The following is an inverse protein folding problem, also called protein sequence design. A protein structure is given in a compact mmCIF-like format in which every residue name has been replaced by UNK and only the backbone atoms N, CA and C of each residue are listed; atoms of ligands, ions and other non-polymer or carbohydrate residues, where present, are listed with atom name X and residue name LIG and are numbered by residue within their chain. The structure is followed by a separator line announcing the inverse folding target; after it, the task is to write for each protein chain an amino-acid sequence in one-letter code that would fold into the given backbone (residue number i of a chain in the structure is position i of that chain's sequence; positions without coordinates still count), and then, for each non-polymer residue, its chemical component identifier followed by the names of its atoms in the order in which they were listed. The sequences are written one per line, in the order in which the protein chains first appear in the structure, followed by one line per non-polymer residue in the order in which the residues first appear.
data_IF_465738077852
#
_entry.id   IF_465738077852
#
_cell.length_a   1.000
_cell.length_b   1.000
_cell.length_c   1.000
_cell.angle_alpha   90.00
_cell.angle_beta   90.00
_cell.angle_gamma   90.00
#
_symmetry.space_group_name_H-M   'P 1'
#
loop_
_entity.id
_entity.type
_entity.pdbx_description
1 polymer ?
#
# COMPACT_ATOMS: atom_id res chain seq x y z
N UNK A 1 -18.48 45.66 -68.24
CA UNK A 1 -18.21 44.57 -67.57
C UNK A 1 -17.76 44.44 -66.65
N UNK A 2 -17.62 44.33 -65.05
CA UNK A 2 -17.30 44.01 -63.63
C UNK A 2 -17.51 44.13 -62.92
N UNK A 3 -18.38 43.77 -62.28
CA UNK A 3 -19.45 44.35 -60.98
C UNK A 3 -19.91 43.07 -60.49
N UNK A 4 -20.06 41.51 -61.14
CA UNK A 4 -20.44 40.70 -60.40
C UNK A 4 -19.40 39.76 -59.59
N UNK A 5 -17.92 40.17 -59.47
CA UNK A 5 -17.15 39.20 -58.96
C UNK A 5 -16.40 39.67 -57.75
N UNK A 6 -17.58 40.80 -56.93
CA UNK A 6 -17.12 41.35 -55.23
C UNK A 6 -18.06 41.25 -54.70
N UNK A 7 -19.76 40.87 -55.07
CA UNK A 7 -20.57 40.09 -53.87
C UNK A 7 -20.43 38.80 -53.61
N UNK A 8 -19.97 37.85 -54.80
CA UNK A 8 -19.62 36.70 -54.24
C UNK A 8 -18.43 36.08 -53.07
N UNK A 9 -17.17 37.37 -53.48
CA UNK A 9 -16.59 37.22 -52.64
C UNK A 9 -16.47 37.77 -51.22
N UNK A 10 -17.27 38.55 -50.93
CA UNK A 10 -17.66 38.62 -49.43
C UNK A 10 -18.55 37.94 -49.10
N UNK A 11 -19.59 37.18 -49.68
CA UNK A 11 -19.88 35.86 -49.20
C UNK A 11 -19.34 34.85 -48.74
N UNK A 12 -18.56 34.57 -50.08
CA UNK A 12 -17.11 33.44 -49.70
C UNK A 12 -16.56 33.47 -48.01
N UNK A 13 -15.83 35.12 -48.32
CA UNK A 13 -15.06 34.87 -46.73
C UNK A 13 -16.15 35.10 -45.77
N UNK A 14 -17.52 36.03 -45.52
CA UNK A 14 -18.16 35.40 -44.17
C UNK A 14 -18.39 33.88 -44.07
N UNK A 15 -18.18 33.01 -44.98
CA UNK A 15 -18.62 31.46 -44.84
C UNK A 15 -17.38 31.27 -44.02
N UNK A 16 -16.15 31.66 -44.57
CA UNK A 16 -14.68 31.15 -44.35
C UNK A 16 -14.59 31.54 -42.79
N UNK A 17 -15.42 32.69 -42.19
CA UNK A 17 -14.75 33.73 -41.00
C UNK A 17 -16.05 32.44 -40.04
N UNK A 18 -17.12 32.51 -40.87
CA UNK A 18 -18.38 31.76 -39.67
C UNK A 18 -17.19 30.30 -39.64
N UNK A 19 -16.93 29.67 -40.51
CA UNK A 19 -16.10 28.29 -40.07
C UNK A 19 -15.37 28.28 -39.44
N UNK A 20 -14.55 29.20 -39.72
CA UNK A 20 -13.47 29.76 -38.04
C UNK A 20 -13.61 29.65 -37.37
N UNK A 21 -14.69 30.70 -37.15
CA UNK A 21 -15.46 31.57 -35.78
C UNK A 21 -16.10 29.87 -34.59
N UNK A 22 -16.83 29.13 -35.40
CA UNK A 22 -17.15 27.46 -34.95
C UNK A 22 -15.90 26.50 -34.50
N UNK A 23 -15.13 26.58 -35.66
CA UNK A 23 -13.76 25.73 -35.17
C UNK A 23 -13.12 26.69 -34.08
N UNK A 24 -12.64 27.29 -33.80
CA UNK A 24 -12.23 28.20 -32.74
C UNK A 24 -13.22 27.98 -31.77
N UNK A 25 -14.41 28.17 -31.68
CA UNK A 25 -15.20 27.64 -30.52
C UNK A 25 -15.07 26.25 -29.84
N UNK A 26 -15.35 25.10 -30.75
CA UNK A 26 -14.76 24.28 -30.11
C UNK A 26 -13.42 23.59 -30.09
N UNK A 27 -12.48 24.64 -30.48
CA UNK A 27 -11.49 24.25 -30.11
C UNK A 27 -10.88 24.74 -28.48
N UNK A 28 -11.19 26.02 -28.43
CA UNK A 28 -11.60 26.30 -27.14
C UNK A 28 -12.49 25.86 -26.04
N UNK A 29 -13.91 25.52 -26.35
CA UNK A 29 -14.01 24.33 -25.58
C UNK A 29 -13.63 22.93 -25.38
N UNK A 30 -12.99 21.98 -26.18
CA UNK A 30 -11.65 21.11 -25.85
C UNK A 30 -10.91 21.56 -24.84
N UNK A 31 -10.16 22.78 -25.35
CA UNK A 31 -9.05 23.21 -24.22
C UNK A 31 -9.07 23.38 -23.03
N UNK A 32 -10.60 24.23 -22.76
CA UNK A 32 -10.93 24.34 -21.31
C UNK A 32 -11.18 23.18 -20.75
N UNK A 33 -12.20 21.86 -21.35
CA UNK A 33 -11.97 20.86 -20.66
C UNK A 33 -11.01 19.80 -20.41
N UNK A 34 -9.85 19.49 -21.04
CA UNK A 34 -8.57 19.44 -21.13
C UNK A 34 -8.32 19.88 -19.92
N UNK A 35 -7.85 21.41 -19.47
CA UNK A 35 -7.44 21.74 -18.80
C UNK A 35 -8.07 21.62 -17.44
N UNK A 36 -9.40 21.69 -17.20
CA UNK A 36 -9.87 21.02 -16.29
C UNK A 36 -9.83 19.37 -15.56
N UNK A 37 -9.87 18.48 -16.70
CA UNK A 37 -9.17 17.24 -16.31
C UNK A 37 -8.02 17.01 -15.66
N UNK A 38 -7.11 17.66 -16.27
CA UNK A 38 -5.69 17.78 -16.16
C UNK A 38 -5.48 18.13 -14.59
N UNK A 39 -6.41 19.27 -13.94
CA UNK A 39 -6.78 19.59 -13.09
C UNK A 39 -6.55 18.53 -11.77
N UNK A 40 -8.36 17.63 -12.04
CA UNK A 40 -8.67 16.94 -11.42
C UNK A 40 -7.43 15.94 -11.21
N UNK A 41 -7.10 15.32 -11.84
CA UNK A 41 -5.65 14.17 -12.22
C UNK A 41 -4.69 14.61 -11.47
N UNK A 42 -4.27 15.92 -11.60
CA UNK A 42 -3.25 16.55 -10.57
C UNK A 42 -3.83 16.44 -9.13
N UNK A 43 -5.34 16.82 -8.66
CA UNK A 43 -5.88 16.42 -7.35
C UNK A 43 -5.40 15.61 -7.02
N UNK A 44 -6.22 14.56 -7.67
CA UNK A 44 -6.40 12.95 -7.31
C UNK A 44 -4.63 12.79 -6.77
N UNK A 45 -4.41 12.89 -7.80
CA UNK A 45 -2.71 12.09 -7.61
C UNK A 45 -2.20 12.68 -6.33
N UNK A 46 -2.17 13.80 -5.95
CA UNK A 46 -1.88 14.49 -4.35
C UNK A 46 -3.06 13.97 -3.99
N UNK A 47 -4.09 13.80 -3.49
CA UNK A 47 -4.75 13.11 -2.35
C UNK A 47 -4.36 11.85 -2.51
N UNK A 48 -4.12 10.86 -3.05
CA UNK A 48 -3.67 9.59 -3.03
C UNK A 48 -1.90 9.60 -2.50
N UNK A 49 -1.22 10.52 -3.09
CA UNK A 49 0.28 10.72 -2.61
C UNK A 49 -0.42 10.69 -0.90
N UNK A 50 -0.69 11.86 -0.39
CA UNK A 50 -0.76 12.19 0.54
C UNK A 50 -1.66 11.01 1.48
N UNK A 51 -2.53 10.17 1.11
CA UNK A 51 -2.93 8.52 1.56
C UNK A 51 -1.80 7.57 1.76
N UNK A 52 -1.13 7.33 0.80
CA UNK A 52 -0.12 6.62 0.54
C UNK A 52 1.12 6.76 1.76
N UNK A 53 1.32 7.94 2.26
CA UNK A 53 2.51 8.76 3.03
C UNK A 53 1.27 8.36 4.22
N UNK A 54 0.54 8.74 4.69
CA UNK A 54 -0.34 8.40 6.01
C UNK A 54 0.11 6.85 6.32
N UNK A 55 -1.05 6.55 5.46
CA UNK A 55 -0.93 4.19 5.29
C UNK A 55 0.50 3.85 5.86
N UNK A 56 0.84 4.02 4.93
CA UNK A 56 1.94 3.58 5.00
C UNK A 56 3.46 3.81 6.15
N UNK A 57 3.71 5.08 6.46
CA UNK A 57 4.05 5.48 7.92
C UNK A 57 2.85 4.71 8.97
N UNK A 58 1.91 4.52 9.10
CA UNK A 58 0.77 3.75 10.24
C UNK A 58 1.40 2.81 10.60
N UNK A 59 1.75 2.08 9.09
CA UNK A 59 2.02 0.46 8.85
C UNK A 59 3.57 0.00 9.18
N UNK A 60 4.11 0.92 8.94
CA UNK A 60 5.90 1.02 9.62
C UNK A 60 5.82 1.12 10.95
N UNK A 61 4.99 1.88 11.64
CA UNK A 61 5.23 2.05 13.13
C UNK A 61 4.56 0.92 13.48
N UNK A 62 3.52 0.16 12.86
CA UNK A 62 2.76 -1.16 13.40
C UNK A 62 3.93 -2.45 13.14
N UNK A 63 4.56 -2.58 12.20
CA UNK A 63 5.67 -3.03 12.46
C UNK A 63 6.67 -2.99 13.60
N UNK A 64 7.12 -2.36 13.66
CA UNK A 64 8.27 -1.64 14.15
C UNK A 64 7.59 -1.65 15.88
N UNK A 65 6.51 -1.82 16.40
CA UNK A 65 5.86 -1.72 17.68
C UNK A 65 5.92 -3.26 18.00
N UNK A 66 5.39 -4.22 17.56
CA UNK A 66 5.52 -5.85 17.13
C UNK A 66 6.74 -6.21 17.62
N UNK A 67 7.90 -6.17 16.91
CA UNK A 67 8.89 -6.46 16.47
C UNK A 67 10.11 -7.20 17.22
N UNK A 68 10.01 -6.17 18.45
CA UNK A 68 10.65 -6.56 20.00
C UNK A 68 10.21 -7.47 20.45
N UNK A 69 9.01 -7.66 20.46
CA UNK A 69 8.24 -8.63 21.05
C UNK A 69 8.09 -10.02 20.59
N UNK A 70 7.75 -9.75 19.02
CA UNK A 70 8.58 -11.45 18.27
C UNK A 70 9.70 -11.74 18.35
N UNK A 71 10.47 -10.49 18.54
CA UNK A 71 12.31 -11.69 18.24
C UNK A 71 12.75 -12.24 20.13
N UNK A 72 11.99 -11.30 21.20
CA UNK A 72 12.04 -11.88 22.34
C UNK A 72 11.30 -12.92 22.90
N UNK A 73 10.11 -13.08 21.82
CA UNK A 73 9.28 -14.57 22.34
C UNK A 73 10.00 -15.55 21.37
N UNK A 74 10.00 -15.44 20.40
CA UNK A 74 10.95 -16.65 19.65
C UNK A 74 12.27 -16.89 20.26
N UNK A 75 13.09 -16.08 20.64
CA UNK A 75 14.58 -16.66 21.84
C UNK A 75 13.73 -17.46 22.75
N UNK A 76 12.73 -17.14 23.40
CA UNK A 76 12.34 -17.55 24.59
C UNK A 76 11.55 -19.00 24.27
N UNK A 77 10.68 -19.34 23.63
CA UNK A 77 10.23 -20.89 22.99
C UNK A 77 11.23 -21.62 22.37
N UNK A 78 12.31 -20.84 22.24
CA UNK A 78 13.51 -21.31 21.30
C UNK A 78 14.27 -22.02 22.93
N UNK A 79 14.83 -21.54 24.26
CA UNK A 79 15.21 -21.47 25.18
C UNK A 79 14.18 -23.15 25.43
N UNK A 80 13.07 -22.72 25.13
CA UNK A 80 12.50 -23.82 26.33
C UNK A 80 11.85 -24.93 25.73
N UNK A 81 12.48 -25.15 24.25
CA UNK A 81 12.72 -26.25 23.59
C UNK A 81 13.84 -27.07 23.75
N UNK A 82 14.95 -26.25 23.55
CA UNK A 82 16.67 -26.71 23.77
C UNK A 82 16.79 -26.88 25.19
N UNK A 83 15.90 -27.02 26.19
CA UNK A 83 16.33 -27.43 27.84
C UNK A 83 16.11 -28.79 28.30
N UNK A 84 17.04 -29.37 28.97
CA UNK A 84 16.52 -30.86 29.56
C UNK A 84 15.69 -31.00 29.96
N UNK A 85 14.57 -29.77 30.72
CA UNK A 85 13.20 -30.38 31.51
C UNK A 85 12.68 -30.42 31.22
N UNK A 86 11.42 -31.15 31.11
CA UNK A 86 10.07 -31.68 30.57
C UNK A 86 9.22 -30.14 29.96
N UNK A 87 8.63 -30.44 28.67
CA UNK A 87 7.73 -29.33 27.91
C UNK A 87 6.87 -29.66 28.75
N UNK A 88 6.79 -28.47 30.21
CA UNK A 88 5.18 -28.74 30.73
C UNK A 88 4.18 -27.62 30.81
N UNK A 89 2.96 -27.67 30.35
CA UNK A 89 2.37 -26.07 30.33
C UNK A 89 3.29 -24.81 31.34
N UNK A 90 3.16 -25.62 33.00
CA UNK A 90 3.61 -24.87 33.58
C UNK A 90 4.96 -24.26 33.60
N UNK A 91 5.85 -24.63 32.97
CA UNK A 91 7.07 -24.50 32.90
C UNK A 91 6.74 -23.14 31.57
N UNK A 92 5.96 -23.35 30.81
CA UNK A 92 5.89 -22.91 29.36
C UNK A 92 4.99 -21.38 30.44
N UNK A 93 4.29 -21.56 31.42
CA UNK A 93 4.05 -20.16 31.57
C UNK A 93 4.74 -19.10 32.41
N UNK A 94 5.94 -20.21 32.84
CA UNK A 94 7.44 -19.36 34.12
C UNK A 94 8.03 -19.31 33.48
N UNK A 95 8.74 -19.11 32.35
CA UNK A 95 10.15 -19.19 31.66
C UNK A 95 9.47 -18.38 30.37
N UNK A 96 8.41 -18.65 29.77
CA UNK A 96 7.33 -17.46 28.36
C UNK A 96 6.69 -16.44 28.76
N UNK A 97 6.78 -15.03 28.10
CA UNK A 97 6.30 -13.89 28.93
C UNK A 97 5.01 -13.80 27.62
N UNK A 98 4.40 -15.29 27.33
CA UNK A 98 3.46 -15.13 26.22
C UNK A 98 2.21 -14.05 26.47
N UNK A 99 2.14 -13.05 25.65
CA UNK A 99 0.61 -11.94 25.47
C UNK A 99 0.09 -12.44 23.88
N UNK A 100 -0.25 -13.67 23.41
CA UNK A 100 -0.49 -13.42 22.56
C UNK A 100 0.50 -13.59 21.18
N UNK A 101 0.21 -13.91 19.95
CA UNK A 101 0.87 -14.07 18.83
C UNK A 101 1.32 -12.78 18.36
N UNK A 102 0.24 -11.64 18.92
CA UNK A 102 0.07 -10.37 18.54
C UNK A 102 0.78 -10.20 16.73
N UNK A 103 -0.28 -10.25 15.96
CA UNK A 103 -0.46 -10.54 14.35
C UNK A 103 -0.24 -8.47 14.22
N UNK A 104 0.14 -8.55 12.98
CA UNK A 104 0.29 -6.94 12.75
C UNK A 104 -0.76 -6.97 11.47
N UNK A 105 -0.98 -6.12 12.23
CA UNK A 105 -2.19 -5.48 11.26
C UNK A 105 -1.98 -4.39 10.46
N UNK A 106 -2.10 -4.40 8.71
CA UNK A 106 -1.49 -3.29 7.81
C UNK A 106 -3.26 -2.60 7.59
N UNK A 107 -3.21 -2.10 7.57
CA UNK A 107 -4.05 -0.89 6.62
C UNK A 107 -4.08 -0.96 5.08
N UNK A 108 -5.00 -1.11 4.89
CA UNK A 108 -5.29 -0.75 3.21
C UNK A 108 -5.76 -0.45 2.49
N UNK A 109 -6.71 0.78 3.11
CA UNK A 109 -6.98 1.60 2.30
C UNK A 109 -6.88 2.74 1.34
N UNK A 110 -5.65 3.15 1.61
CA UNK A 110 -5.00 3.87 0.51
C UNK A 110 -5.11 3.40 -0.60
N UNK A 111 -4.59 2.19 -0.40
CA UNK A 111 -4.25 1.23 -2.12
C UNK A 111 -5.64 1.17 -2.53
N UNK A 112 -6.47 0.08 -2.20
CA UNK A 112 -7.86 0.10 -2.29
C UNK A 112 -8.59 1.46 -3.18
N UNK A 113 -8.59 2.39 -2.40
CA UNK A 113 -9.05 3.44 -2.91
C UNK A 113 -8.57 3.48 -4.39
N UNK A 114 -6.66 4.10 -4.52
CA UNK A 114 -6.10 4.21 -5.52
C UNK A 114 -6.29 3.44 -6.53
N UNK A 115 -6.84 2.35 -6.35
CA UNK A 115 -6.86 1.02 -7.42
C UNK A 115 -8.87 1.41 -7.71
N UNK A 116 -9.58 1.82 -6.84
CA UNK A 116 -10.84 1.88 -7.69
C UNK A 116 -11.22 3.40 -8.00
N UNK A 117 -10.03 4.69 -8.06
CA UNK A 117 -10.17 5.60 -8.80
C UNK A 117 -8.92 5.57 -10.18
N UNK A 118 -8.31 4.80 -9.82
CA UNK A 118 -7.55 4.80 -11.12
C UNK A 118 -6.27 5.49 -10.77
N UNK A 119 -6.02 6.53 -9.25
CA UNK A 119 -5.06 7.31 -9.26
C UNK A 119 -4.00 6.76 -9.70
N UNK A 120 -3.35 5.01 -9.59
CA UNK A 120 -2.09 4.77 -9.57
C UNK A 120 -1.65 5.50 -11.11
N UNK A 121 -2.20 5.76 -12.49
CA UNK A 121 -2.53 6.00 -13.80
C UNK A 121 -1.54 7.52 -13.68
N UNK A 122 -2.00 7.73 -12.49
CA UNK A 122 -1.52 9.66 -13.06
C UNK A 122 -0.41 9.61 -11.32
N UNK A 123 0.60 8.90 -11.26
CA UNK A 123 1.67 8.80 -10.68
C UNK A 123 2.87 8.27 -11.43
N UNK A 124 3.86 8.52 -11.08
CA UNK A 124 5.29 7.81 -11.60
C UNK A 124 4.85 6.87 -11.81
N UNK A 125 5.42 6.44 -12.74
CA UNK A 125 5.39 4.48 -13.00
C UNK A 125 6.36 3.81 -11.81
N UNK A 126 7.47 4.50 -11.99
CA UNK A 126 8.42 3.85 -10.53
C UNK A 126 7.94 3.94 -9.38
N UNK A 127 7.23 5.00 -9.08
CA UNK A 127 6.55 5.39 -7.92
C UNK A 127 5.45 4.30 -7.79
N UNK A 128 4.47 4.07 -8.72
CA UNK A 128 3.43 3.34 -8.31
C UNK A 128 3.62 1.80 -8.19
N UNK A 129 4.99 1.41 -9.04
CA UNK A 129 5.57 0.26 -8.38
C UNK A 129 5.70 0.05 -7.16
N UNK A 130 7.13 0.74 -6.82
CA UNK A 130 7.88 0.91 -5.81
C UNK A 130 6.71 0.51 -4.61
N UNK A 131 5.56 1.78 -4.52
CA UNK A 131 4.33 1.34 -3.76
C UNK A 131 3.81 -0.28 -3.56
N UNK A 132 3.03 -0.45 -4.91
CA UNK A 132 2.54 -2.09 -5.50
C UNK A 132 3.17 -2.79 -4.51
N UNK A 133 5.07 -2.74 -4.54
CA UNK A 133 5.73 -4.44 -4.33
C UNK A 133 5.40 -4.10 -2.67
N UNK A 134 5.82 -3.16 -1.57
CA UNK A 134 4.94 -2.56 -0.39
C UNK A 134 3.61 -3.30 0.09
N UNK A 135 2.43 -3.16 -0.51
CA UNK A 135 1.37 -4.32 -0.28
C UNK A 135 1.36 -5.50 -0.91
N UNK A 136 1.92 -5.77 -1.87
CA UNK A 136 2.44 -7.32 -1.97
C UNK A 136 2.80 -8.24 -1.06
N UNK A 137 3.80 -6.86 0.05
CA UNK A 137 4.90 -7.83 0.52
C UNK A 137 3.95 -7.67 1.81
N UNK A 138 3.07 -6.78 2.42
CA UNK A 138 2.11 -6.75 3.23
C UNK A 138 0.92 -7.81 3.20
N UNK A 139 0.41 -7.79 2.02
CA UNK A 139 -0.65 -9.44 1.46
C UNK A 139 -0.09 -10.62 1.91
N UNK A 140 1.70 -11.05 1.52
CA UNK A 140 2.02 -12.41 1.65
C UNK A 140 2.72 -12.33 3.03
N UNK A 141 2.45 -11.47 4.03
CA UNK A 141 2.78 -11.68 5.80
C UNK A 141 1.43 -11.86 6.08
N UNK A 142 0.15 -10.74 5.68
CA UNK A 142 -0.75 -11.39 6.45
C UNK A 142 -1.36 -12.68 6.02
N UNK A 143 -1.03 -13.30 4.93
CA UNK A 143 -1.15 -14.67 4.65
C UNK A 143 -0.43 -15.35 5.42
N UNK A 144 0.55 -15.50 5.42
CA UNK A 144 1.22 -16.33 6.65
C UNK A 144 0.67 -16.74 7.84
N UNK A 145 0.37 -15.22 8.64
CA UNK A 145 -0.17 -14.96 9.75
C UNK A 145 -1.84 -15.33 9.95
N UNK A 146 -2.37 -14.84 9.08
CA UNK A 146 -3.77 -15.60 8.57
C UNK A 146 -3.88 -17.29 8.73
N UNK A 147 -2.69 -17.93 7.74
CA UNK A 147 -2.93 -19.48 7.92
C UNK A 147 -2.08 -19.87 8.78
N UNK A 148 -1.20 -19.46 9.82
CA UNK A 148 -0.66 -19.89 11.12
C UNK A 148 -2.10 -19.91 11.98
N UNK A 149 -2.47 -18.99 11.83
CA UNK A 149 -3.57 -18.61 13.03
C UNK A 149 -4.74 -19.57 12.84
N UNK A 150 -5.12 -19.96 11.52
CA UNK A 150 -6.20 -20.74 10.87
C UNK A 150 -5.67 -22.40 11.50
N UNK A 151 -4.04 -22.28 11.35
CA UNK A 151 -3.71 -23.77 12.41
C UNK A 151 -3.78 -23.72 13.71
N UNK A 152 -3.59 -23.25 14.32
CA UNK A 152 -3.32 -22.59 15.74
C UNK A 152 -4.70 -22.60 16.42
N UNK A 153 -5.43 -22.49 16.33
CA UNK A 153 -6.52 -22.41 16.34
C UNK A 153 -7.42 -23.77 16.16
N UNK A 154 -7.08 -24.90 16.17
CA UNK A 154 -8.05 -26.27 16.44
C UNK A 154 -8.11 -26.63 17.66
N UNK A 155 -9.26 -27.72 17.55
CA UNK A 155 -9.48 -28.62 19.27
C UNK A 155 -8.40 -29.45 19.44
N UNK A 156 -7.46 -29.82 18.31
CA UNK A 156 -6.00 -30.58 18.62
C UNK A 156 -4.85 -30.10 18.85
N UNK A 157 -4.74 -28.81 18.66
CA UNK A 157 -3.69 -27.80 19.72
C UNK A 157 -4.18 -27.99 20.67
N UNK A 158 -5.58 -27.47 21.17
CA UNK A 158 -5.87 -27.05 22.40
C UNK A 158 -5.95 -27.89 23.69
N UNK A 159 -5.36 -29.56 22.84
CA UNK A 159 -5.37 -30.69 24.07
C UNK A 159 -3.84 -30.45 25.00
N UNK A 160 -4.17 -30.86 25.93
CA UNK A 160 -2.94 -30.95 26.87
C UNK A 160 -1.67 -31.69 26.71
N UNK A 161 -2.02 -32.29 25.66
CA UNK A 161 -0.78 -33.25 26.00
C UNK A 161 0.34 -33.00 24.40
N UNK A 162 0.27 -32.00 23.76
CA UNK A 162 1.09 -31.42 23.03
C UNK A 162 1.68 -30.26 23.14
N UNK A 163 1.96 -29.95 24.60
CA UNK A 163 2.67 -28.68 24.91
C UNK A 163 4.04 -28.40 23.65
N UNK A 164 4.76 -29.24 23.38
CA UNK A 164 5.82 -29.35 22.50
C UNK A 164 5.86 -28.84 20.99
N UNK A 165 5.09 -29.55 20.95
CA UNK A 165 3.96 -29.29 19.39
C UNK A 165 3.98 -27.92 19.29
N UNK A 166 3.05 -27.52 19.92
CA UNK A 166 2.46 -26.50 19.95
C UNK A 166 3.96 -25.54 20.23
N UNK A 167 4.38 -25.40 21.47
CA UNK A 167 6.03 -24.21 21.04
C UNK A 167 6.25 -24.58 19.83
N UNK A 168 6.92 -25.28 19.55
CA UNK A 168 7.60 -25.63 18.02
C UNK A 168 6.61 -25.11 17.09
N UNK A 169 5.27 -24.79 16.38
CA UNK A 169 4.81 -24.46 15.56
C UNK A 169 4.99 -23.07 16.01
N UNK A 170 4.71 -22.28 17.05
CA UNK A 170 4.75 -21.05 17.53
C UNK A 170 6.29 -20.72 17.06
N UNK A 171 7.15 -21.72 17.64
CA UNK A 171 8.64 -20.76 17.21
C UNK A 171 8.65 -20.77 15.87
N UNK A 172 9.03 -21.45 14.92
CA UNK A 172 8.71 -21.81 13.60
C UNK A 172 8.11 -20.79 12.90
N UNK A 173 6.40 -20.41 13.17
CA UNK A 173 6.01 -19.09 12.49
C UNK A 173 6.96 -17.68 13.01
N UNK A 174 7.44 -17.76 14.46
CA UNK A 174 8.16 -16.15 14.77
C UNK A 174 9.51 -16.69 14.26
N UNK A 175 10.14 -17.57 13.99
CA UNK A 175 11.12 -17.42 12.89
C UNK A 175 11.20 -16.93 10.99
N UNK A 176 9.57 -17.03 11.15
CA UNK A 176 9.49 -16.30 9.66
C UNK A 176 9.36 -15.33 9.81
N UNK A 177 8.28 -14.76 10.71
CA UNK A 177 7.67 -13.39 11.24
C UNK A 177 9.67 -12.24 11.27
N UNK A 178 10.29 -12.83 12.16
CA UNK A 178 11.58 -12.42 12.37
C UNK A 178 12.32 -12.10 11.32
N UNK A 179 12.33 -12.95 10.23
CA UNK A 179 12.84 -12.69 8.94
C UNK A 179 12.00 -11.94 7.50
N UNK A 180 11.29 -11.99 8.10
CA UNK A 180 9.87 -10.75 7.03
C UNK A 180 9.79 -9.65 7.53
N UNK A 181 10.21 -8.95 8.73
CA UNK A 181 9.78 -8.07 9.45
C UNK A 181 10.61 -6.80 9.13
N UNK A 182 11.67 -7.06 9.22
CA UNK A 182 13.16 -6.49 8.39
C UNK A 182 13.16 -6.21 7.84
N UNK A 183 13.08 -7.17 6.00
CA UNK A 183 12.39 -6.85 4.72
C UNK A 183 11.63 -5.90 4.58
N UNK A 184 10.53 -5.83 5.01
CA UNK A 184 9.11 -5.24 4.87
C UNK A 184 9.49 -3.71 5.33
N UNK A 185 10.64 -3.60 6.61
CA UNK A 185 10.96 -2.03 6.94
C UNK A 185 11.82 -2.04 6.07
N UNK A 186 13.03 -2.55 5.38
CA UNK A 186 13.58 -1.45 4.20
C UNK A 186 12.32 -1.24 3.07
N UNK A 187 11.74 -1.49 2.77
CA UNK A 187 10.86 -1.57 1.77
C UNK A 187 10.69 0.03 2.09
N UNK A 188 9.45 -0.02 3.38
CA UNK A 188 9.24 1.33 4.13
C UNK A 188 10.12 2.10 4.29
N UNK A 189 11.40 2.08 4.31
CA UNK A 189 12.77 3.05 4.32
C UNK A 189 12.82 3.33 3.24
N UNK A 190 12.53 2.67 2.35
CA UNK A 190 13.21 2.94 1.05
C UNK A 190 11.49 4.43 0.56
N UNK A 191 10.27 3.46 0.48
CA UNK A 191 8.84 4.08 -0.45
C UNK A 191 8.81 5.32 0.70
N UNK A 192 8.70 5.20 1.67
CA UNK A 192 8.28 6.75 2.33
C UNK A 192 8.89 7.44 1.99
N UNK A 193 10.03 7.86 1.85
CA UNK A 193 10.58 8.97 1.41
C UNK A 193 10.13 9.20 0.09
N UNK A 194 10.67 8.13 -0.72
CA UNK A 194 10.05 8.85 -2.24
C UNK A 194 8.40 9.24 -2.38
N UNK A 195 7.17 8.46 -1.67
CA UNK A 195 6.47 9.12 -1.75
C UNK A 195 6.25 10.77 -1.05
N UNK A 196 6.92 10.93 -0.03
CA UNK A 196 7.06 12.11 0.69
C UNK A 196 7.81 13.43 -0.43
N UNK A 197 8.72 13.02 -0.93
CA UNK A 197 9.29 13.78 -1.92
C UNK A 197 8.32 13.93 -3.15
N UNK A 198 7.78 13.40 -3.35
CA UNK A 198 6.48 13.61 -4.70
C UNK A 198 5.61 14.20 -3.74
N UNK A 199 5.09 14.18 -2.97
CA UNK A 199 3.81 15.10 -2.36
C UNK A 199 4.31 16.28 -2.09
N UNK A 200 5.62 16.14 -1.82
CA UNK A 200 6.55 18.08 -1.45
C UNK A 200 6.32 18.68 -3.18
N UNK A 201 6.74 17.96 -4.24
CA UNK A 201 6.85 18.59 -5.24
C UNK A 201 5.43 18.69 -6.18
N UNK A 202 4.41 17.45 -5.37
CA UNK A 202 3.08 18.32 -5.92
C UNK A 202 2.26 19.47 -5.56
N UNK A 203 3.19 20.13 -4.29
CA UNK A 203 2.45 20.83 -3.95
C UNK A 203 3.33 22.33 -3.66
N UNK A 204 4.48 22.25 -4.56
CA UNK A 204 4.85 23.46 -5.44
C UNK A 204 5.17 24.30 -6.85
N UNK A 205 3.99 22.96 -7.39
CA UNK A 205 3.38 23.42 -8.93
C UNK A 205 2.07 23.70 -9.03
#
# INVERSE_FOLDING_TARGET
MSVCSREHQRSLLNLILEVVLISIGVFLALWANNWHEEREHRALARSTLRNFADELRANQQAVRSERQYHETLARQLHEFLISNEPPTEERLQKSVQFKGVRPIIFEHTAWDLALATQALSYLKPDLAFDISKVYTAQSAFQTLENSFLASAFTPATFSSDNVKGLVAAMEYYLLDINQKEPAILQLYDKVVPEVDQAFSISNTR
#
